data_IF_996622533909
#
_entry.id   IF_996622533909
#
_cell.length_a   1.000
_cell.length_b   1.000
_cell.length_c   1.000
_cell.angle_alpha   90.00
_cell.angle_beta   90.00
_cell.angle_gamma   90.00
#
_symmetry.space_group_name_H-M   'P 1'
#
loop_
_entity.id
_entity.type
_entity.pdbx_description
1 polymer ?
#
# COMPACT_ATOMS: atom_id res chain seq x y z
N UNK A 1 8.47 -2.02 -57.87
CA UNK A 1 9.00 -0.80 -57.77
C UNK A 1 7.54 0.01 -58.13
N UNK A 2 6.72 -0.04 -57.18
CA UNK A 2 6.71 1.27 -56.11
C UNK A 2 5.69 1.42 -55.52
N UNK A 3 4.92 0.35 -54.87
CA UNK A 3 4.06 0.42 -53.52
C UNK A 3 4.49 1.26 -52.32
N UNK A 4 5.45 1.76 -52.08
CA UNK A 4 6.02 2.47 -51.17
C UNK A 4 5.66 3.66 -51.01
N UNK A 5 4.77 4.39 -51.83
CA UNK A 5 4.53 5.76 -51.96
C UNK A 5 3.17 6.09 -51.45
N UNK A 6 1.86 4.91 -51.42
CA UNK A 6 0.79 5.01 -50.85
C UNK A 6 1.07 4.82 -49.19
N UNK A 7 2.08 4.79 -48.72
CA UNK A 7 1.85 4.17 -46.87
C UNK A 7 2.44 5.67 -46.40
N UNK A 8 3.04 6.57 -47.04
CA UNK A 8 2.99 7.67 -46.02
C UNK A 8 2.21 8.87 -45.74
N UNK A 9 1.04 8.75 -46.92
CA UNK A 9 -0.39 9.62 -47.08
C UNK A 9 -1.05 9.32 -45.94
N UNK A 10 -1.32 8.09 -45.42
CA UNK A 10 -2.04 7.46 -44.53
C UNK A 10 -1.97 7.32 -42.88
N UNK A 11 -0.78 8.24 -42.47
CA UNK A 11 -0.21 8.14 -41.37
C UNK A 11 -0.29 9.67 -40.80
N UNK A 12 -0.71 10.52 -41.79
CA UNK A 12 -0.51 11.97 -41.43
C UNK A 12 -2.03 12.62 -41.11
N UNK A 13 -3.16 11.85 -41.30
CA UNK A 13 -4.39 11.92 -41.41
C UNK A 13 -4.99 11.48 -39.89
N UNK A 14 -4.45 10.46 -38.91
CA UNK A 14 -4.68 9.85 -37.87
C UNK A 14 -4.45 10.72 -36.87
N UNK A 15 -3.56 11.50 -36.64
CA UNK A 15 -2.44 12.22 -35.40
C UNK A 15 -3.23 13.49 -35.15
N UNK A 16 -4.92 13.48 -35.87
CA UNK A 16 -5.41 15.12 -35.28
C UNK A 16 -7.00 14.34 -34.33
N UNK A 17 -7.28 12.85 -34.13
CA UNK A 17 -7.95 12.85 -33.27
C UNK A 17 -7.90 12.27 -32.24
N UNK A 18 -6.53 12.06 -31.62
CA UNK A 18 -6.13 11.49 -30.34
C UNK A 18 -6.25 12.35 -29.11
N UNK A 19 -6.15 13.64 -29.24
CA UNK A 19 -5.87 14.79 -28.60
C UNK A 19 -7.19 15.08 -28.04
N UNK A 20 -8.08 15.08 -28.18
CA UNK A 20 -9.54 15.51 -27.44
C UNK A 20 -10.16 14.32 -26.10
N UNK A 21 -10.18 13.27 -26.18
CA UNK A 21 -10.19 12.27 -25.47
C UNK A 21 -9.57 12.25 -23.48
N UNK A 22 -8.92 12.70 -23.76
CA UNK A 22 -7.71 12.52 -22.05
C UNK A 22 -7.81 13.83 -21.59
N UNK A 23 -9.10 14.68 -21.78
CA UNK A 23 -8.83 15.36 -20.64
C UNK A 23 -10.42 15.52 -19.68
N UNK A 24 -10.65 14.49 -19.89
CA UNK A 24 -12.10 14.12 -18.95
C UNK A 24 -12.00 13.31 -17.91
N UNK A 25 -10.69 12.53 -17.18
CA UNK A 25 -10.52 11.21 -16.42
C UNK A 25 -9.12 12.36 -15.32
N UNK A 26 -8.49 13.11 -15.79
CA UNK A 26 -7.52 13.53 -14.10
C UNK A 26 -8.34 14.30 -12.80
N UNK A 27 -9.28 13.68 -12.35
CA UNK A 27 -9.67 13.82 -11.30
C UNK A 27 -8.63 13.27 -10.27
N UNK A 28 -7.16 13.57 -9.85
CA UNK A 28 -6.73 13.44 -9.21
C UNK A 28 -6.02 14.74 -8.57
N UNK A 29 -7.35 14.79 -7.36
CA UNK A 29 -6.76 15.18 -5.94
C UNK A 29 -5.72 15.31 -5.66
N UNK A 30 -4.97 16.18 -5.33
CA UNK A 30 -3.41 16.12 -4.53
C UNK A 30 -3.68 16.12 -3.09
N UNK A 31 -5.01 16.22 -2.60
CA UNK A 31 -5.13 16.05 -1.06
C UNK A 31 -4.63 15.13 -0.46
N UNK A 32 -4.07 13.34 -1.35
CA UNK A 32 -3.80 12.39 -0.85
C UNK A 32 -2.36 12.45 -0.24
N UNK A 33 -1.59 13.09 -1.24
CA UNK A 33 0.02 13.33 -0.64
C UNK A 33 0.34 13.57 0.17
N UNK A 34 -0.21 14.83 0.81
CA UNK A 34 0.22 15.44 1.85
C UNK A 34 -0.32 14.94 2.89
N UNK A 35 -1.30 14.39 3.10
CA UNK A 35 -1.96 13.56 4.07
C UNK A 35 -0.96 12.39 4.66
N UNK A 36 -0.43 11.10 3.65
CA UNK A 36 0.41 10.34 3.44
C UNK A 36 1.91 10.44 4.44
N UNK A 37 1.90 12.00 3.94
CA UNK A 37 3.40 12.58 4.35
C UNK A 37 3.14 12.87 6.15
N UNK A 38 2.01 13.54 6.45
CA UNK A 38 1.81 13.96 7.83
C UNK A 38 1.50 12.81 9.02
N UNK A 39 1.28 12.00 8.10
CA UNK A 39 0.74 10.60 8.62
C UNK A 39 2.32 9.83 9.37
N UNK A 40 2.80 9.60 7.89
CA UNK A 40 4.11 9.44 8.01
C UNK A 40 5.33 10.13 9.07
N UNK A 41 4.89 11.37 9.02
CA UNK A 41 5.91 12.19 9.73
C UNK A 41 5.79 11.71 11.33
N UNK A 42 4.31 11.52 11.82
CA UNK A 42 3.89 11.14 13.17
C UNK A 42 4.21 9.76 13.39
N UNK A 43 4.93 8.83 12.37
CA UNK A 43 4.95 7.63 12.51
C UNK A 43 6.25 7.21 13.68
N UNK A 44 6.30 5.94 14.37
CA UNK A 44 7.53 6.09 15.28
C UNK A 44 8.78 5.38 14.16
N UNK A 45 8.74 5.48 12.69
CA UNK A 45 9.39 5.04 11.61
C UNK A 45 9.18 6.02 10.75
N UNK A 46 9.59 7.33 10.26
CA UNK A 46 9.06 7.43 9.17
C UNK A 46 9.55 6.87 7.80
N UNK A 47 10.80 6.45 7.82
CA UNK A 47 10.98 6.02 6.74
C UNK A 47 10.49 5.02 5.90
N UNK A 48 10.47 3.91 7.25
CA UNK A 48 9.28 2.93 6.70
C UNK A 48 8.04 2.98 6.88
N UNK A 49 7.56 4.14 7.20
CA UNK A 49 6.33 4.58 6.78
C UNK A 49 5.77 4.87 5.23
N UNK A 50 6.69 5.56 4.92
CA UNK A 50 6.79 5.88 3.25
C UNK A 50 7.17 4.71 2.68
N UNK A 51 8.19 4.05 3.09
CA UNK A 51 8.52 3.16 1.90
C UNK A 51 7.12 1.58 1.57
N UNK A 52 6.71 2.10 2.73
CA UNK A 52 5.26 1.28 3.26
C UNK A 52 3.82 1.73 2.02
N UNK A 53 3.91 3.26 2.37
CA UNK A 53 3.08 3.94 1.31
C UNK A 53 3.31 3.76 0.02
N UNK A 54 4.61 3.56 -0.26
CA UNK A 54 4.93 3.18 -1.72
C UNK A 54 4.78 1.99 -2.32
N UNK A 55 5.33 1.03 -1.20
CA UNK A 55 4.34 -0.21 -1.47
C UNK A 55 2.73 -0.69 -1.62
N UNK A 56 2.07 0.17 -0.89
CA UNK A 56 0.56 0.05 -1.19
C UNK A 56 0.24 0.33 -2.28
N UNK A 57 0.81 1.97 -3.04
CA UNK A 57 0.70 2.33 -3.88
C UNK A 57 1.25 1.56 -5.03
N UNK A 58 1.98 0.91 -5.33
CA UNK A 58 2.59 0.11 -6.02
C UNK A 58 1.93 -1.33 -6.26
N UNK A 59 1.26 -2.10 -5.16
CA UNK A 59 0.83 -3.06 -5.47
C UNK A 59 -0.97 -2.85 -5.56
N UNK A 60 -1.34 -1.51 -5.35
CA UNK A 60 -2.82 -1.11 -5.46
C UNK A 60 -3.71 -1.75 -6.35
N UNK A 61 -3.58 -2.33 -7.55
CA UNK A 61 -4.00 -3.34 -8.19
C UNK A 61 -4.20 -4.85 -7.91
N UNK A 62 -3.45 -5.13 -7.24
CA UNK A 62 -3.56 -6.72 -6.75
C UNK A 62 -4.16 -6.93 -5.60
N UNK A 63 -4.70 -8.12 -5.81
CA UNK A 63 -5.85 -8.58 -4.21
C UNK A 63 -5.71 -9.79 -3.56
N UNK A 64 -6.04 -9.94 -2.67
CA UNK A 64 -5.82 -11.30 -2.32
C UNK A 64 -4.77 -11.48 -1.37
N UNK A 65 -4.37 -13.38 -1.80
CA UNK A 65 -2.72 -13.55 -1.57
C UNK A 65 -1.74 -12.59 -2.23
N UNK A 66 -1.84 -12.46 -3.66
CA UNK A 66 -0.96 -11.62 -4.46
C UNK A 66 -0.65 -10.02 -3.89
N UNK A 67 -1.61 -9.65 -3.41
CA UNK A 67 -1.31 -8.46 -2.78
C UNK A 67 0.07 -8.56 -2.02
N UNK A 68 -0.57 -9.27 -0.84
CA UNK A 68 0.34 -9.66 0.30
C UNK A 68 1.65 -9.94 -0.28
N UNK A 69 1.80 -10.98 -0.91
CA UNK A 69 3.18 -11.24 -1.63
C UNK A 69 3.80 -10.28 -1.60
N UNK A 70 3.02 -9.56 -3.00
CA UNK A 70 3.49 -8.01 -3.41
C UNK A 70 4.09 -7.07 -2.48
N UNK A 71 3.52 -6.71 -1.64
CA UNK A 71 4.09 -5.95 0.03
C UNK A 71 5.02 -6.56 0.10
N UNK A 72 5.23 -8.21 1.01
CA UNK A 72 6.37 -8.62 1.32
C UNK A 72 7.23 -8.40 0.46
N UNK A 73 7.25 -8.50 -0.61
CA UNK A 73 8.54 -8.13 -1.50
C UNK A 73 8.91 -7.06 -1.39
N UNK A 74 8.52 -5.92 -1.08
CA UNK A 74 8.56 -4.04 -1.58
C UNK A 74 9.15 -3.96 -0.58
N UNK A 75 8.35 -4.56 0.78
CA UNK A 75 8.44 -3.44 2.49
C UNK A 75 9.61 -4.22 2.83
N UNK A 76 11.04 -2.70 3.31
CA UNK A 76 12.12 -3.36 3.64
C UNK A 76 11.62 -3.69 5.37
N UNK A 77 12.87 -4.18 5.45
CA UNK A 77 12.66 -4.93 6.57
C UNK A 77 12.71 -3.71 8.11
N UNK A 78 12.66 -3.82 9.17
CA UNK A 78 12.38 -2.64 10.20
C UNK A 78 13.15 -2.70 10.40
N UNK A 79 14.18 -1.22 11.11
CA UNK A 79 15.17 -1.00 11.73
C UNK A 79 14.57 -1.17 13.46
N UNK A 80 15.61 -2.31 13.86
CA UNK A 80 15.16 -2.73 14.64
C UNK A 80 16.13 -1.65 15.60
N UNK A 81 16.64 -0.68 15.61
CA UNK A 81 17.27 0.04 16.21
C UNK A 81 16.33 1.46 16.76
N UNK A 82 15.38 1.35 15.86
CA UNK A 82 14.56 2.45 15.97
C UNK A 82 13.00 2.12 16.78
N UNK A 83 13.29 0.61 16.94
CA UNK A 83 12.44 -0.16 17.96
C UNK A 83 12.21 0.74 19.42
N UNK A 84 11.24 0.15 19.78
CA UNK A 84 10.90 0.74 21.47
C UNK A 84 11.64 -0.76 22.08
N UNK A 85 11.51 -1.79 21.52
CA UNK A 85 12.43 -2.70 22.04
C UNK A 85 13.56 -3.26 21.05
N UNK A 86 14.80 -2.77 20.96
CA UNK A 86 15.39 -3.29 20.26
C UNK A 86 15.76 -5.11 19.87
N UNK A 87 16.10 -5.35 21.47
CA UNK A 87 16.04 -6.93 21.60
C UNK A 87 15.49 -7.67 20.95
N UNK A 88 13.98 -7.19 21.50
CA UNK A 88 12.88 -8.30 20.56
C UNK A 88 12.87 -8.20 19.15
N UNK A 89 13.09 -6.80 18.63
CA UNK A 89 13.08 -6.89 17.10
C UNK A 89 13.96 -7.77 16.55
N UNK A 90 15.72 -7.72 17.19
CA UNK A 90 16.45 -9.25 16.62
C UNK A 90 15.94 -9.94 16.74
N UNK A 91 15.58 -10.63 17.96
CA UNK A 91 14.83 -11.88 17.99
C UNK A 91 14.21 -12.20 17.22
N UNK A 92 12.93 -11.39 16.50
CA UNK A 92 11.71 -11.45 15.86
C UNK A 92 12.74 -11.73 14.60
N UNK A 93 13.74 -10.54 13.98
CA UNK A 93 14.21 -11.08 12.93
C UNK A 93 14.83 -12.41 12.68
N UNK A 94 15.41 -12.50 13.44
CA UNK A 94 16.58 -13.93 13.75
C UNK A 94 15.78 -15.19 13.42
N UNK A 95 14.62 -15.01 14.38
CA UNK A 95 13.32 -16.22 14.20
C UNK A 95 12.64 -16.53 13.03
N UNK A 96 12.57 -14.89 12.10
CA UNK A 96 12.12 -14.89 11.18
C UNK A 96 12.73 -15.56 9.85
N UNK A 97 13.99 -15.66 10.11
CA UNK A 97 15.45 -15.96 8.86
C UNK A 97 15.01 -17.37 9.30
N UNK A 98 15.05 -17.83 10.71
CA UNK A 98 15.36 -19.13 10.73
C UNK A 98 14.05 -19.93 10.86
N UNK A 99 12.79 -19.55 10.62
CA UNK A 99 11.43 -20.23 10.65
C UNK A 99 11.14 -19.87 9.15
N UNK A 100 11.63 -19.02 7.86
CA UNK A 100 11.28 -18.70 6.68
C UNK A 100 10.47 -19.69 5.66
N UNK A 101 11.55 -21.03 5.81
CA UNK A 101 10.99 -21.97 5.77
C UNK A 101 9.92 -23.10 5.64
N UNK A 102 9.16 -22.85 7.02
CA UNK A 102 8.01 -23.14 7.84
C UNK A 102 6.81 -22.06 7.24
N UNK A 103 5.82 -22.52 6.95
CA UNK A 103 4.11 -22.34 6.46
C UNK A 103 2.89 -22.46 7.74
N UNK A 104 1.91 -21.62 7.69
CA UNK A 104 1.32 -21.55 8.77
C UNK A 104 0.82 -21.92 10.20
N UNK A 105 0.94 -23.44 10.84
CA UNK A 105 1.31 -23.83 12.11
C UNK A 105 2.29 -23.75 12.27
N UNK A 106 3.05 -24.40 11.73
CA UNK A 106 4.47 -25.03 11.57
C UNK A 106 5.30 -23.96 11.66
N UNK A 107 4.89 -22.67 11.65
CA UNK A 107 5.80 -21.25 11.39
C UNK A 107 5.49 -20.67 12.51
N UNK A 108 4.63 -20.68 13.37
CA UNK A 108 4.17 -20.34 14.84
C UNK A 108 4.50 -21.06 15.34
N UNK A 109 4.59 -22.23 15.65
CA UNK A 109 5.54 -23.12 17.08
C UNK A 109 6.98 -23.14 16.70
N UNK A 110 7.70 -22.61 15.57
CA UNK A 110 9.31 -22.40 15.27
C UNK A 110 9.33 -20.69 16.20
N UNK A 111 7.80 -19.29 15.71
CA UNK A 111 8.55 -18.23 16.18
C UNK A 111 8.23 -18.52 17.52
N UNK A 112 7.24 -19.71 18.50
CA UNK A 112 7.41 -19.79 19.38
C UNK A 112 8.62 -19.86 19.91
N UNK A 113 9.13 -20.97 19.89
CA UNK A 113 10.40 -21.59 19.90
C UNK A 113 11.12 -20.79 20.62
N UNK A 114 11.70 -19.77 19.05
CA UNK A 114 12.40 -18.78 19.76
C UNK A 114 11.94 -17.34 20.29
N UNK A 115 10.82 -17.75 21.21
CA UNK A 115 10.45 -16.66 22.33
C UNK A 115 9.36 -15.75 21.46
N UNK A 116 8.87 -15.60 20.03
CA UNK A 116 8.02 -14.83 19.64
C UNK A 116 6.65 -15.00 19.88
N UNK A 117 6.49 -14.88 21.13
CA UNK A 117 4.79 -15.06 21.38
C UNK A 117 4.00 -13.57 20.18
N UNK A 118 2.81 -14.55 19.91
CA UNK A 118 1.80 -13.59 18.92
C UNK A 118 1.23 -12.53 19.96
N UNK A 119 1.44 -11.48 19.93
CA UNK A 119 0.49 -9.93 20.65
C UNK A 119 -0.70 -10.98 21.57
N UNK A 120 -1.01 -11.31 22.40
CA UNK A 120 -2.10 -11.74 23.18
C UNK A 120 -3.27 -10.66 22.44
N UNK A 121 -4.55 -11.25 21.48
CA UNK A 121 -5.46 -10.47 21.25
C UNK A 121 -6.18 -9.87 22.58
N UNK A 122 -6.07 -8.51 23.32
CA UNK A 122 -6.49 -7.74 23.93
C UNK A 122 -7.77 -7.71 23.24
N UNK A 123 -9.04 -7.56 23.66
CA UNK A 123 -10.37 -7.60 23.42
C UNK A 123 -10.47 -6.19 23.31
N UNK A 124 -10.11 -5.39 21.92
CA UNK A 124 -9.62 -4.29 21.79
C UNK A 124 -11.30 -3.45 21.13
N UNK A 125 -11.64 -2.57 22.55
CA UNK A 125 -12.70 -1.86 22.55
C UNK A 125 -12.82 -1.00 21.36
N UNK A 126 -13.96 -1.87 19.99
CA UNK A 126 -14.21 -1.27 18.69
C UNK A 126 -14.53 0.49 19.05
N UNK A 127 -13.58 1.47 19.28
CA UNK A 127 -14.41 2.50 19.24
C UNK A 127 -14.38 3.48 17.86
N UNK A 128 -15.84 2.85 17.49
CA UNK A 128 -15.93 3.03 16.48
C UNK A 128 -17.08 4.98 16.74
N UNK A 129 -15.67 5.44 15.65
CA UNK A 129 -15.70 7.07 15.94
C UNK A 129 -17.44 7.57 15.46
N UNK A 130 -18.03 8.54 16.17
CA UNK A 130 -19.28 9.15 16.15
C UNK A 130 -18.80 10.70 15.36
N UNK A 131 -18.22 10.60 13.96
CA UNK A 131 -18.23 11.45 13.39
C UNK A 131 -19.04 11.12 11.63
N UNK A 132 -20.11 10.96 11.98
CA UNK A 132 -20.73 11.44 10.36
C UNK A 132 -22.16 11.31 10.78
N UNK A 133 -22.72 12.78 11.25
CA UNK A 133 -23.49 13.31 10.90
C UNK A 133 -23.27 14.64 10.19
N UNK A 134 -23.25 14.33 8.98
CA UNK A 134 -23.16 15.29 7.93
C UNK A 134 -24.69 15.32 7.55
N UNK A 135 -25.41 16.20 8.19
CA UNK A 135 -27.17 16.47 7.47
C UNK A 135 -26.80 16.70 6.44
N UNK A 136 -27.82 16.12 5.90
CA UNK A 136 -28.22 16.10 4.33
C UNK A 136 -29.86 16.76 5.21
N UNK A 137 -29.43 18.15 5.09
CA UNK A 137 -30.06 19.21 4.68
C UNK A 137 -31.09 19.35 3.34
N UNK A 138 -31.43 18.41 2.74
CA UNK A 138 -32.50 18.57 1.54
C UNK A 138 -33.79 19.29 2.08
N UNK A 139 -33.70 20.35 2.00
CA UNK A 139 -34.64 21.63 1.80
C UNK A 139 -35.49 21.01 0.83
N UNK A 140 -37.10 20.40 0.76
CA UNK A 140 -37.79 20.42 -0.04
C UNK A 140 -38.34 21.72 0.18
N UNK A 141 -38.76 21.96 -1.27
CA UNK A 141 -39.52 23.31 -1.46
C UNK A 141 -41.09 22.52 -1.95
N UNK A 142 -42.00 22.82 -1.34
CA UNK A 142 -43.46 23.19 -1.59
C UNK A 142 -44.25 23.94 -0.93
#
# INVERSE_FOLDING_TARGET
MNSIVKSKIFVALTQGIIAVSCALFTGATPAQVTAELDDCAQARDPLRCLARADAISACANLHGTAKRDCLLTRLPPPDCKAAPNPTRCQLEQDAKESCKSLQGTALRSCLKDHGIEPPKKGKGKTKRNASAKVKKKTSTVH
#
